data_IF_747936840295
#
_entry.id   IF_747936840295
#
_cell.length_a   1.000
_cell.length_b   1.000
_cell.length_c   1.000
_cell.angle_alpha   90.00
_cell.angle_beta   90.00
_cell.angle_gamma   90.00
#
_symmetry.space_group_name_H-M   'P 1'
#
loop_
_entity.id
_entity.type
_entity.pdbx_description
1 polymer ?
#
# COMPACT_ATOMS: atom_id res chain seq x y z
N UNK A 1 16.44 -14.27 -3.72
CA UNK A 1 16.79 -12.50 -2.89
C UNK A 1 17.76 -12.78 -1.52
N UNK A 2 18.51 -11.39 -1.46
CA UNK A 2 19.31 -11.34 -0.55
C UNK A 2 18.94 -11.53 0.13
N UNK A 3 17.14 -11.42 1.13
CA UNK A 3 16.69 -11.40 2.34
C UNK A 3 16.05 -12.71 2.20
N UNK A 4 16.25 -13.54 1.16
CA UNK A 4 15.68 -15.05 1.47
C UNK A 4 16.73 -15.89 1.71
N UNK A 5 17.80 -15.60 1.11
CA UNK A 5 19.33 -16.32 1.58
C UNK A 5 19.70 -15.86 3.16
N UNK A 6 19.42 -14.46 3.31
CA UNK A 6 19.31 -13.96 4.90
C UNK A 6 18.82 -14.61 6.17
N UNK A 7 17.17 -15.24 5.51
CA UNK A 7 16.35 -16.26 6.64
C UNK A 7 17.03 -17.54 6.67
N UNK A 8 17.47 -18.06 5.59
CA UNK A 8 18.02 -19.64 5.92
C UNK A 8 18.80 -19.70 6.46
N UNK A 9 19.96 -18.51 6.16
CA UNK A 9 21.24 -18.74 7.26
C UNK A 9 20.55 -18.56 8.41
N UNK A 10 20.13 -17.66 8.76
CA UNK A 10 19.10 -17.55 10.67
C UNK A 10 18.45 -18.68 10.82
N UNK A 11 17.65 -19.32 10.05
CA UNK A 11 17.01 -20.75 10.48
C UNK A 11 18.09 -21.61 10.73
N UNK A 12 18.91 -21.89 9.54
CA UNK A 12 20.15 -22.98 9.89
C UNK A 12 21.42 -22.59 11.78
N UNK A 13 20.69 -21.41 12.01
CA UNK A 13 21.35 -21.02 13.43
C UNK A 13 22.89 -20.05 13.31
N UNK A 14 23.21 -19.46 12.04
CA UNK A 14 24.14 -18.77 12.05
C UNK A 14 23.33 -17.29 12.70
N UNK A 15 24.40 -16.75 13.31
CA UNK A 15 24.18 -15.40 13.94
C UNK A 15 24.21 -13.85 12.68
N UNK A 16 23.38 -14.25 11.77
CA UNK A 16 23.22 -12.79 11.01
C UNK A 16 22.55 -11.30 10.93
N UNK A 17 23.13 -10.41 10.86
CA UNK A 17 22.06 -9.39 10.66
C UNK A 17 21.80 -8.58 8.88
N UNK A 18 20.77 -8.94 9.01
CA UNK A 18 19.94 -8.51 7.50
C UNK A 18 19.65 -6.93 7.20
N UNK A 19 20.25 -6.30 6.49
CA UNK A 19 20.06 -5.04 6.06
C UNK A 19 19.37 -4.94 4.38
N UNK A 20 18.86 -5.62 4.83
CA UNK A 20 17.75 -5.87 2.95
C UNK A 20 16.76 -6.04 2.90
N UNK A 21 16.41 -5.54 3.83
CA UNK A 21 14.66 -5.71 4.18
C UNK A 21 14.31 -3.92 2.84
N UNK A 22 12.83 -4.15 2.32
CA UNK A 22 12.82 -3.34 1.39
C UNK A 22 11.52 -2.66 2.74
N UNK A 23 11.03 -3.41 3.30
CA UNK A 23 9.88 -3.26 4.46
C UNK A 23 10.16 -2.85 5.66
N UNK A 24 9.01 -2.06 6.48
CA UNK A 24 9.57 -1.66 7.82
C UNK A 24 9.17 -2.87 8.64
N UNK A 25 9.84 -3.01 9.92
CA UNK A 25 9.93 -4.60 11.13
C UNK A 25 9.00 -3.85 11.85
N UNK A 26 7.81 -2.84 11.84
CA UNK A 26 6.76 -2.86 12.88
C UNK A 26 5.45 -3.41 12.13
N UNK A 27 4.45 -4.04 12.48
CA UNK A 27 3.31 -4.17 12.15
C UNK A 27 2.54 -3.41 12.37
N UNK A 28 1.48 -3.53 11.53
CA UNK A 28 0.11 -2.25 10.58
C UNK A 28 -0.34 -2.03 12.42
N UNK A 29 -0.46 -0.35 12.25
CA UNK A 29 -1.60 -0.21 13.53
C UNK A 29 -3.02 -0.51 13.48
N UNK A 30 -3.12 -0.68 15.09
CA UNK A 30 -4.37 -1.42 15.21
C UNK A 30 -5.71 -1.05 15.08
N UNK A 31 -5.60 0.33 14.72
CA UNK A 31 -6.58 1.25 14.14
C UNK A 31 -6.94 0.88 12.68
N UNK A 32 -6.05 0.26 11.82
CA UNK A 32 -6.14 0.22 10.29
C UNK A 32 -7.00 -1.39 10.50
N UNK A 33 -6.27 -2.02 11.25
CA UNK A 33 -6.35 -3.71 11.14
C UNK A 33 -8.47 -3.65 11.49
N UNK A 34 -8.58 -3.11 12.51
CA UNK A 34 -9.87 -2.90 13.11
C UNK A 34 -10.71 -2.16 12.06
N UNK A 35 -10.48 -1.44 11.47
CA UNK A 35 -11.16 -0.43 10.25
C UNK A 35 -11.32 -1.97 9.08
N UNK A 36 -10.34 -2.51 8.62
CA UNK A 36 -10.49 -3.81 8.18
C UNK A 36 -11.33 -4.64 8.49
N UNK A 37 -11.22 -5.24 9.55
CA UNK A 37 -12.32 -6.44 10.10
C UNK A 37 -13.66 -5.40 10.06
N UNK A 38 -13.88 -4.30 10.25
CA UNK A 38 -15.26 -3.65 10.54
C UNK A 38 -15.64 -3.53 8.84
N UNK A 39 -15.08 -3.33 7.65
CA UNK A 39 -15.81 -3.49 6.71
C UNK A 39 -15.81 -4.90 6.10
N UNK A 40 -15.12 -5.95 6.49
CA UNK A 40 -15.46 -6.82 5.91
C UNK A 40 -16.74 -7.19 6.51
N UNK A 41 -17.02 -7.27 8.24
CA UNK A 41 -18.00 -7.59 8.60
C UNK A 41 -19.64 -6.55 7.90
N UNK A 42 -19.15 -5.69 7.60
CA UNK A 42 -20.40 -4.59 6.94
C UNK A 42 -20.44 -4.92 5.40
N UNK A 43 -19.94 -6.35 5.06
CA UNK A 43 -19.83 -6.68 3.80
C UNK A 43 -19.51 -6.34 2.41
N UNK A 44 -18.47 -5.25 2.68
CA UNK A 44 -17.61 -4.31 2.04
C UNK A 44 -17.04 -5.37 1.12
N UNK A 45 -17.06 -6.40 0.14
CA UNK A 45 -16.75 -7.45 -0.08
C UNK A 45 -16.82 -7.56 -1.99
N UNK A 46 -17.45 -6.96 -2.23
CA UNK A 46 -18.18 -6.94 -3.86
C UNK A 46 -17.07 -5.66 -4.54
N UNK A 47 -16.85 -5.66 -6.06
CA UNK A 47 -15.95 -5.00 -6.80
C UNK A 47 -16.40 -3.89 -6.46
N UNK A 48 -15.22 -2.96 -6.35
CA UNK A 48 -14.74 -1.36 -5.96
C UNK A 48 -14.70 -0.83 -7.47
N UNK A 49 -15.16 0.51 -7.35
CA UNK A 49 -15.00 0.89 -8.75
C UNK A 49 -13.74 1.05 -9.21
N UNK A 50 -13.24 1.09 -10.88
CA UNK A 50 -11.84 0.77 -11.18
C UNK A 50 -10.62 1.65 -10.37
N UNK A 51 -11.15 2.95 -10.46
CA UNK A 51 -10.12 4.04 -9.72
C UNK A 51 -10.22 3.85 -8.43
N UNK A 52 -10.90 3.27 -7.58
CA UNK A 52 -10.73 3.31 -6.20
C UNK A 52 -12.42 3.84 -5.38
N UNK A 53 -12.77 3.56 -4.40
CA UNK A 53 -13.87 3.96 -3.66
C UNK A 53 -13.65 5.72 -3.57
N UNK A 54 -14.68 5.75 -3.40
CA UNK A 54 -15.04 7.75 -3.28
C UNK A 54 -14.50 8.10 -1.89
N UNK A 55 -14.88 7.16 -0.84
CA UNK A 55 -13.93 7.91 0.54
C UNK A 55 -12.56 7.54 0.33
N UNK A 56 -11.83 6.55 -0.35
CA UNK A 56 -10.78 6.39 -0.10
C UNK A 56 -9.86 7.40 -1.10
N UNK A 57 -10.65 8.03 -2.52
CA UNK A 57 -10.20 9.12 -3.14
C UNK A 57 -9.94 10.66 -2.37
N UNK A 58 -11.30 10.64 -1.77
CA UNK A 58 -11.11 12.14 -0.73
C UNK A 58 -10.01 12.08 0.56
N UNK A 59 -9.91 11.08 0.80
CA UNK A 59 -8.71 10.66 1.70
C UNK A 59 -7.77 11.21 1.43
N UNK A 60 -6.89 10.63 -0.02
CA UNK A 60 -5.88 10.97 -0.50
C UNK A 60 -5.76 12.49 -1.05
N UNK A 61 -6.95 12.60 -1.84
CA UNK A 61 -6.98 14.50 -2.02
C UNK A 61 -6.64 15.29 -0.25
N UNK A 62 -7.23 14.73 0.62
CA UNK A 62 -6.92 15.53 1.37
C UNK A 62 -5.55 15.58 2.48
N UNK A 63 -5.20 14.38 1.92
CA UNK A 63 -3.12 14.09 2.81
C UNK A 63 -2.86 14.43 2.02
N UNK A 64 -2.97 15.01 0.00
CA UNK A 64 -2.07 15.59 -0.59
C UNK A 64 -2.36 16.98 -0.22
N UNK A 65 -3.32 18.07 0.35
CA UNK A 65 -3.52 19.17 0.39
C UNK A 65 -2.77 19.32 1.70
N UNK A 66 -2.94 18.20 2.60
CA UNK A 66 -2.23 18.77 4.41
C UNK A 66 -0.89 18.41 4.26
N UNK A 67 -0.19 17.19 3.36
CA UNK A 67 1.24 17.01 3.92
C UNK A 67 2.29 17.34 2.63
N UNK A 68 1.62 17.86 1.46
CA UNK A 68 2.31 18.38 0.59
C UNK A 68 1.74 19.98 -0.38
N UNK A 69 0.79 19.90 0.23
CA UNK A 69 0.11 21.27 -0.24
C UNK A 69 -0.43 21.40 -1.54
N UNK A 70 -0.87 20.45 -2.00
CA UNK A 70 -1.20 19.97 -3.59
C UNK A 70 -2.87 19.97 -3.65
N UNK A 71 -3.49 20.59 -4.43
CA UNK A 71 -4.65 20.70 -4.56
C UNK A 71 -5.00 19.58 -6.15
N UNK A 72 -5.82 18.76 -6.21
CA UNK A 72 -6.33 17.51 -6.98
C UNK A 72 -7.89 17.62 -6.70
N UNK A 73 -8.42 16.92 -8.21
CA UNK A 73 -9.90 16.54 -7.77
C UNK A 73 -10.16 14.59 -8.14
N UNK A 74 -11.31 14.99 -7.85
CA UNK A 74 -10.97 12.93 -8.03
C UNK A 74 -11.37 12.46 -9.26
N UNK A 75 -10.94 12.55 -10.16
CA UNK A 75 -10.90 12.24 -11.65
C UNK A 75 -9.18 12.32 -11.80
N UNK A 76 -8.79 13.11 -11.31
CA UNK A 76 -6.70 13.22 -11.04
C UNK A 76 -6.54 12.18 -10.04
N UNK A 77 -7.23 10.96 -9.23
CA UNK A 77 -6.58 10.07 -8.65
C UNK A 77 -7.16 8.87 -8.88
N UNK A 78 -6.30 8.48 -8.97
CA UNK A 78 -6.25 6.34 -9.10
C UNK A 78 -6.04 5.51 -8.39
N UNK A 79 -6.42 4.58 -7.14
CA UNK A 79 -5.67 3.47 -6.44
C UNK A 79 -5.25 2.16 -7.23
N UNK A 80 -4.57 2.05 -6.39
CA UNK A 80 -3.84 0.43 -7.38
C UNK A 80 -3.90 -0.35 -6.38
N UNK A 81 -2.90 -2.13 -6.38
CA UNK A 81 -2.15 -2.63 -5.30
C UNK A 81 -1.11 -2.30 -4.97
N UNK A 82 -0.88 -1.27 -4.41
CA UNK A 82 0.66 -0.72 -4.76
C UNK A 82 0.91 0.14 -5.09
N UNK A 83 2.13 0.79 -4.77
CA UNK A 83 2.49 1.81 -6.31
C UNK A 83 3.25 0.86 -7.13
N UNK A 84 3.74 0.16 -7.32
CA UNK A 84 4.22 -1.21 -8.52
C UNK A 84 3.07 -0.93 -9.71
N UNK A 85 2.21 -1.25 -10.03
CA UNK A 85 1.05 -0.91 -10.56
C UNK A 85 0.71 0.32 -10.75
N UNK A 86 0.60 1.35 -10.23
CA UNK A 86 0.58 2.88 -10.68
C UNK A 86 1.67 3.20 -11.89
N UNK A 87 3.25 2.70 -11.18
CA UNK A 87 4.52 3.41 -11.81
C UNK A 87 4.01 2.43 -13.77
N UNK A 88 3.94 1.23 -13.38
CA UNK A 88 3.95 0.15 -14.62
C UNK A 88 2.81 0.86 -15.69
N UNK A 89 1.43 0.75 -14.97
CA UNK A 89 0.27 1.18 -15.87
C UNK A 89 0.41 3.13 -16.49
N UNK A 90 1.08 3.71 -15.59
CA UNK A 90 1.55 4.66 -16.10
C UNK A 90 3.04 5.05 -17.54
N UNK A 91 3.27 4.13 -17.50
CA UNK A 91 4.25 3.68 -18.93
C UNK A 91 3.22 3.02 -20.03
N UNK A 92 3.06 2.11 -19.42
CA UNK A 92 1.91 1.14 -20.37
C UNK A 92 1.07 2.34 -21.21
N UNK A 93 0.39 3.30 -20.59
CA UNK A 93 -0.44 4.22 -20.86
C UNK A 93 0.00 5.14 -21.76
N UNK A 94 1.83 5.53 -21.99
CA UNK A 94 2.02 6.09 -22.44
C UNK A 94 3.51 6.16 -23.19
N UNK A 95 4.37 5.06 -23.29
CA UNK A 95 5.05 4.71 -24.11
C UNK A 95 5.16 2.80 -24.52
#
# INVERSE_FOLDING_TARGET
MMTQRAREMKEAGRDIISLSSGQPDFPTPDHVMEAAIRAMREGQTTYTPIAGTNALKDAIIAKFKRDSGLDYARDQIHVSCGGKPVIFNAFMATI
#
